data_IF_782757406547
#
_entry.id   IF_782757406547
#
_cell.length_a   1.000
_cell.length_b   1.000
_cell.length_c   1.000
_cell.angle_alpha   90.00
_cell.angle_beta   90.00
_cell.angle_gamma   90.00
#
_symmetry.space_group_name_H-M   'P 1'
#
loop_
_entity.id
_entity.type
_entity.pdbx_description
1 polymer ?
#
# COMPACT_ATOMS: atom_id res chain seq x y z
N UNK A 1 80.25 55.53 -0.30
CA UNK A 1 79.07 55.99 0.33
C UNK A 1 77.53 55.45 0.10
N UNK A 2 77.16 54.55 1.16
CA UNK A 2 75.80 54.34 0.85
C UNK A 2 74.55 53.76 -0.39
N UNK A 3 74.53 52.83 -0.75
CA UNK A 3 73.69 51.67 -0.14
C UNK A 3 73.02 50.93 -1.66
N UNK A 4 72.50 49.14 -1.19
CA UNK A 4 71.92 48.24 -1.59
C UNK A 4 70.31 49.07 -2.18
N UNK A 5 69.60 48.38 -2.84
CA UNK A 5 69.29 46.90 -3.37
C UNK A 5 68.59 46.98 -5.00
N UNK A 6 68.42 45.61 -5.01
CA UNK A 6 67.32 45.11 -6.08
C UNK A 6 66.31 44.85 -6.45
N UNK A 7 65.89 44.55 -7.32
CA UNK A 7 64.67 43.69 -7.72
C UNK A 7 64.78 43.72 -9.28
N UNK A 8 64.35 42.58 -9.87
CA UNK A 8 64.73 42.08 -11.05
C UNK A 8 63.00 42.12 -11.82
N UNK A 9 63.35 42.93 -13.50
CA UNK A 9 61.68 42.08 -14.25
C UNK A 9 61.84 41.89 -15.57
N UNK A 10 61.76 41.32 -16.47
CA UNK A 10 61.85 40.95 -17.77
C UNK A 10 60.12 40.70 -18.03
N UNK A 11 59.98 41.43 -19.50
CA UNK A 11 58.85 42.18 -19.76
C UNK A 11 57.99 41.22 -21.08
N UNK A 12 56.88 42.68 -21.64
CA UNK A 12 55.67 41.93 -22.52
C UNK A 12 56.19 41.26 -23.72
N UNK A 13 55.73 40.64 -24.77
CA UNK A 13 55.56 41.66 -25.94
C UNK A 13 54.65 40.92 -26.80
N UNK A 14 53.35 40.96 -27.69
CA UNK A 14 52.31 41.17 -28.81
C UNK A 14 52.04 39.93 -29.61
N UNK A 15 50.73 39.73 -29.37
CA UNK A 15 49.68 39.16 -31.00
C UNK A 15 50.02 40.46 -31.57
N UNK A 16 49.45 40.46 -32.75
CA UNK A 16 48.27 40.46 -33.46
C UNK A 16 47.61 39.71 -35.04
N UNK A 17 45.96 39.26 -35.05
CA UNK A 17 45.24 39.65 -36.01
C UNK A 17 45.64 38.22 -37.62
N UNK A 18 44.01 38.18 -37.95
CA UNK A 18 43.59 37.19 -39.18
C UNK A 18 43.42 37.68 -40.26
N UNK A 19 43.20 36.01 -41.54
CA UNK A 19 42.94 36.49 -42.24
C UNK A 19 42.23 34.84 -43.03
N UNK A 20 40.95 34.80 -42.96
CA UNK A 20 39.86 33.01 -43.27
C UNK A 20 40.26 33.12 -44.77
N UNK A 21 40.44 31.90 -44.90
CA UNK A 21 39.94 30.48 -46.18
C UNK A 21 39.77 29.39 -46.08
N UNK A 22 38.26 29.65 -47.00
CA UNK A 22 37.66 27.99 -46.92
C UNK A 22 38.71 26.88 -47.61
N UNK A 23 38.26 25.41 -47.19
CA UNK A 23 38.53 24.33 -48.27
C UNK A 23 37.57 23.57 -47.94
N UNK A 24 36.77 23.11 -48.59
CA UNK A 24 35.95 22.02 -48.32
C UNK A 24 37.15 20.54 -48.40
N UNK A 25 36.84 19.49 -47.68
CA UNK A 25 36.45 18.20 -48.61
C UNK A 25 36.53 17.20 -46.98
N UNK A 26 35.65 16.04 -46.55
CA UNK A 26 35.14 15.08 -46.45
C UNK A 26 35.89 14.40 -44.98
N UNK A 27 34.96 14.28 -43.92
CA UNK A 27 34.78 13.14 -44.10
C UNK A 27 33.57 13.13 -42.41
N UNK A 28 32.29 12.17 -42.94
CA UNK A 28 31.40 12.03 -41.85
C UNK A 28 31.83 11.46 -40.56
N UNK A 29 30.82 12.85 -39.17
CA UNK A 29 30.76 11.86 -38.39
C UNK A 29 29.80 13.39 -37.02
N UNK A 30 28.80 13.18 -37.60
CA UNK A 30 28.53 14.41 -36.85
C UNK A 30 26.93 13.51 -35.93
N UNK A 31 27.30 12.67 -35.19
CA UNK A 31 26.50 12.20 -33.61
C UNK A 31 27.11 11.88 -32.52
N UNK A 32 27.16 13.32 -31.60
CA UNK A 32 26.61 12.94 -30.29
C UNK A 32 27.19 13.74 -30.12
N UNK A 33 25.83 14.45 -29.22
CA UNK A 33 25.49 15.29 -28.37
C UNK A 33 24.13 15.44 -27.89
N UNK A 34 23.37 14.14 -27.48
CA UNK A 34 22.40 14.58 -26.29
C UNK A 34 22.79 15.05 -25.27
N UNK A 35 22.04 15.85 -24.37
CA UNK A 35 22.63 16.04 -23.06
C UNK A 35 22.29 15.05 -22.35
N UNK A 36 22.98 14.14 -20.89
CA UNK A 36 22.29 13.29 -20.45
C UNK A 36 21.07 13.45 -19.48
N UNK A 37 20.21 12.60 -20.43
CA UNK A 37 18.61 12.55 -19.81
C UNK A 37 19.75 11.52 -18.33
N UNK A 38 19.31 12.03 -17.42
CA UNK A 38 18.77 11.36 -16.05
C UNK A 38 17.79 10.60 -16.33
N UNK A 39 18.52 9.55 -15.92
CA UNK A 39 17.45 7.91 -16.79
C UNK A 39 16.44 7.77 -15.01
N UNK A 40 15.98 8.48 -14.92
CA UNK A 40 14.84 7.93 -13.87
C UNK A 40 14.04 6.50 -14.34
N UNK A 41 15.03 5.87 -13.74
CA UNK A 41 14.35 4.02 -14.53
C UNK A 41 13.39 3.84 -13.69
N UNK A 42 11.95 4.30 -14.26
CA UNK A 42 10.78 3.67 -14.28
C UNK A 42 10.49 2.43 -14.38
N UNK A 43 9.58 2.19 -12.95
CA UNK A 43 9.33 0.60 -13.05
C UNK A 43 9.26 0.16 -14.72
N UNK A 44 9.49 -1.11 -14.85
CA UNK A 44 9.53 -1.51 -16.34
C UNK A 44 7.78 -2.18 -16.45
N UNK A 45 7.17 -2.05 -17.96
CA UNK A 45 6.32 -2.13 -18.17
C UNK A 45 5.39 -3.53 -17.59
N UNK A 46 6.09 -4.57 -17.32
CA UNK A 46 5.73 -5.71 -17.00
C UNK A 46 5.52 -5.83 -14.94
N UNK A 47 6.15 -4.71 -14.53
CA UNK A 47 6.01 -4.47 -12.88
C UNK A 47 4.36 -3.91 -13.16
N UNK A 48 3.94 -3.02 -14.01
CA UNK A 48 2.87 -2.34 -13.52
C UNK A 48 1.50 -3.13 -14.24
N UNK A 49 1.89 -3.73 -15.05
CA UNK A 49 1.09 -4.85 -15.70
C UNK A 49 0.86 -5.82 -14.54
N UNK A 50 1.52 -6.85 -14.28
CA UNK A 50 1.55 -7.46 -12.70
C UNK A 50 1.02 -6.96 -11.76
N UNK A 51 1.04 -5.87 -11.31
CA UNK A 51 0.36 -5.06 -9.79
C UNK A 51 -1.06 -4.51 -10.27
N UNK A 52 -1.11 -3.94 -11.63
CA UNK A 52 -2.82 -3.80 -11.78
C UNK A 52 -3.37 -4.94 -12.52
N UNK A 53 -3.79 -6.09 -12.99
CA UNK A 53 -4.00 -7.10 -12.91
C UNK A 53 -4.65 -7.36 -12.05
N UNK A 54 -4.70 -7.65 -10.89
CA UNK A 54 -4.97 -8.13 -9.87
C UNK A 54 -5.93 -6.90 -9.37
N UNK A 55 -5.91 -5.67 -9.25
CA UNK A 55 -6.35 -4.49 -8.79
C UNK A 55 -7.60 -4.42 -9.73
N UNK A 56 -7.50 -4.39 -10.97
CA UNK A 56 -8.53 -4.51 -11.97
C UNK A 56 -9.24 -5.05 -12.28
N UNK A 57 -8.72 -6.72 -11.98
CA UNK A 57 -9.96 -8.31 -11.88
C UNK A 57 -10.62 -7.69 -9.78
N UNK A 58 -10.01 -7.30 -9.01
CA UNK A 58 -11.01 -7.06 -7.96
C UNK A 58 -12.14 -6.32 -8.15
N UNK A 59 -11.89 -4.72 -8.58
CA UNK A 59 -12.60 -3.54 -8.87
C UNK A 59 -13.64 -4.24 -9.68
N UNK A 60 -13.37 -5.15 -11.16
CA UNK A 60 -14.24 -5.71 -11.61
C UNK A 60 -15.05 -6.18 -11.14
N UNK A 61 -14.61 -7.62 -10.41
CA UNK A 61 -15.17 -8.55 -9.31
C UNK A 61 -16.44 -7.79 -8.69
N UNK A 62 -16.12 -7.15 -7.98
CA UNK A 62 -17.13 -6.12 -6.86
C UNK A 62 -17.80 -5.34 -7.77
N UNK A 63 -17.46 -4.78 -8.94
CA UNK A 63 -18.29 -3.81 -9.68
C UNK A 63 -19.73 -5.16 -10.32
N UNK A 64 -19.13 -5.70 -10.72
CA UNK A 64 -19.94 -6.86 -11.12
C UNK A 64 -21.15 -7.49 -10.18
N UNK A 65 -20.15 -8.17 -9.08
CA UNK A 65 -21.68 -8.18 -7.64
C UNK A 65 -22.31 -7.52 -7.19
N UNK A 66 -21.87 -5.73 -7.11
CA UNK A 66 -22.31 -4.37 -6.68
C UNK A 66 -23.44 -4.76 -5.98
N UNK A 67 -24.80 -4.75 -7.52
CA UNK A 67 -25.92 -4.45 -6.75
C UNK A 67 -26.21 -6.15 -6.34
N UNK A 68 -26.25 -7.04 -6.70
CA UNK A 68 -26.03 -8.76 -5.41
C UNK A 68 -25.78 -8.60 -3.91
N UNK A 69 -24.58 -7.72 -3.89
CA UNK A 69 -24.48 -7.86 -2.92
C UNK A 69 -24.89 -6.85 -1.81
N UNK A 70 -24.82 -6.21 -2.45
CA UNK A 70 -25.75 -4.76 -1.46
C UNK A 70 -27.18 -4.91 -1.43
N UNK A 71 -27.86 -6.02 -2.61
CA UNK A 71 -29.41 -6.04 -2.20
C UNK A 71 -29.18 -7.28 -1.14
N UNK A 72 -28.58 -8.10 -0.76
CA UNK A 72 -28.07 -9.11 0.17
C UNK A 72 -27.48 -8.85 1.56
N UNK A 73 -26.97 -7.35 1.62
CA UNK A 73 -26.69 -6.74 2.51
C UNK A 73 -27.30 -6.03 3.19
N UNK A 74 -28.08 -5.45 2.60
CA UNK A 74 -29.60 -4.68 2.67
C UNK A 74 -30.56 -5.24 3.40
N UNK A 75 -30.56 -6.46 3.19
CA UNK A 75 -32.03 -7.69 3.73
C UNK A 75 -31.59 -8.05 5.06
N UNK A 76 -30.27 -8.13 5.24
CA UNK A 76 -29.75 -8.47 6.93
C UNK A 76 -29.88 -7.60 7.77
N UNK A 77 -29.96 -6.37 7.01
CA UNK A 77 -30.09 -4.80 8.12
C UNK A 77 -28.68 -4.78 8.69
N UNK A 78 -27.43 -5.64 8.30
CA UNK A 78 -26.21 -5.33 8.83
C UNK A 78 -25.39 -4.51 8.52
N UNK A 79 -25.49 -3.19 9.24
CA UNK A 79 -24.84 -1.56 8.95
C UNK A 79 -23.30 -2.21 8.94
N UNK A 80 -22.69 -2.92 9.79
CA UNK A 80 -21.20 -2.97 9.78
C UNK A 80 -20.86 -3.75 8.34
N UNK A 81 -21.45 -4.86 8.29
CA UNK A 81 -20.64 -4.76 6.41
C UNK A 81 -20.89 -4.92 5.62
N UNK A 82 -21.56 -4.32 5.29
CA UNK A 82 -22.02 -2.64 4.71
C UNK A 82 -20.85 -1.77 4.25
N UNK A 83 -20.94 -1.28 5.82
CA UNK A 83 -19.39 -0.28 5.91
C UNK A 83 -18.21 -0.59 5.73
N UNK A 84 -18.28 -2.03 5.54
CA UNK A 84 -16.62 -2.62 5.39
C UNK A 84 -16.70 -2.76 3.76
N UNK A 85 -17.85 -3.21 3.26
CA UNK A 85 -18.29 -3.52 2.00
C UNK A 85 -17.64 -2.09 1.40
N UNK A 86 -18.27 -1.08 1.91
CA UNK A 86 -17.73 0.74 1.71
C UNK A 86 -16.53 1.18 1.23
N UNK A 87 -15.67 0.33 2.48
CA UNK A 87 -14.44 0.76 2.80
C UNK A 87 -13.27 -0.30 1.80
N UNK A 88 -13.90 -1.39 1.44
CA UNK A 88 -13.09 -1.94 0.58
C UNK A 88 -13.08 -1.88 -0.89
N UNK A 89 -14.53 -1.35 -1.04
CA UNK A 89 -14.74 -0.68 -2.56
C UNK A 89 -13.68 0.86 -2.63
N UNK A 90 -13.66 1.33 -1.49
CA UNK A 90 -12.65 3.07 -1.58
C UNK A 90 -11.58 2.42 -1.26
N UNK A 91 -10.88 1.33 -0.55
CA UNK A 91 -9.41 0.99 -0.64
C UNK A 91 -9.08 0.30 -2.01
N UNK A 92 -10.29 -0.56 -2.53
CA UNK A 92 -9.48 -0.88 -4.04
C UNK A 92 -9.75 0.36 -5.22
N UNK A 93 -10.56 1.11 -4.98
CA UNK A 93 -10.20 2.43 -5.90
C UNK A 93 -9.05 2.91 -6.20
N UNK A 94 -8.59 3.80 -5.04
CA UNK A 94 -7.06 4.27 -4.57
C UNK A 94 -5.82 3.53 -4.78
N UNK A 95 -6.26 1.95 -4.96
CA UNK A 95 -5.15 1.42 -4.86
C UNK A 95 -4.98 1.03 -6.88
N UNK A 96 -6.49 0.87 -7.13
CA UNK A 96 -6.14 0.64 -8.96
C UNK A 96 -5.55 1.91 -9.19
N UNK A 97 -6.15 3.23 -8.66
CA UNK A 97 -5.45 4.22 -8.99
C UNK A 97 -3.86 4.29 -9.02
N UNK A 98 -3.46 4.08 -7.98
CA UNK A 98 -2.40 4.24 -7.29
C UNK A 98 -0.90 2.99 -8.19
N UNK A 99 -1.89 1.87 -9.00
CA UNK A 99 -1.38 0.73 -9.90
C UNK A 99 -1.22 1.68 -11.31
N UNK A 100 -2.61 2.26 -11.50
CA UNK A 100 -2.64 2.80 -12.65
C UNK A 100 -2.02 4.49 -13.18
N UNK A 101 -1.18 5.24 -12.40
CA UNK A 101 -0.77 6.08 -12.06
C UNK A 101 1.08 6.55 -11.60
N UNK A 102 1.53 5.23 -12.01
CA UNK A 102 2.86 4.67 -11.38
C UNK A 102 3.71 5.75 -11.85
N UNK A 103 2.74 6.33 -13.41
CA UNK A 103 3.87 6.65 -14.66
C UNK A 103 4.00 8.00 -13.81
N UNK A 104 3.33 8.94 -12.80
CA UNK A 104 3.12 9.93 -12.47
C UNK A 104 4.95 10.19 -11.66
N UNK A 105 5.31 9.14 -10.98
CA UNK A 105 6.69 9.26 -10.53
C UNK A 105 7.71 9.85 -11.11
N UNK A 106 7.41 9.49 -12.47
CA UNK A 106 8.62 9.56 -13.04
C UNK A 106 8.07 10.90 -14.69
N UNK A 107 7.24 11.73 -14.07
CA UNK A 107 6.82 12.93 -14.79
C UNK A 107 7.70 14.44 -14.15
N UNK A 108 8.20 15.20 -14.08
CA UNK A 108 8.85 16.30 -13.53
C UNK A 108 7.55 17.48 -13.26
N UNK A 109 7.54 17.74 -11.73
CA UNK A 109 6.42 18.13 -11.86
C UNK A 109 4.99 18.06 -11.26
N UNK A 110 5.25 16.50 -11.28
CA UNK A 110 3.43 15.63 -10.82
C UNK A 110 3.99 15.18 -9.45
N UNK A 111 5.25 15.41 -8.77
CA UNK A 111 5.68 15.18 -7.48
C UNK A 111 4.75 14.95 -6.12
N UNK A 112 4.25 16.12 -6.29
CA UNK A 112 2.90 16.57 -5.32
C UNK A 112 1.88 15.25 -5.54
N UNK A 113 1.59 14.87 -6.23
CA UNK A 113 -0.02 14.55 -6.74
C UNK A 113 0.28 12.99 -6.57
N UNK A 114 1.49 12.19 -6.67
CA UNK A 114 1.91 11.16 -6.53
C UNK A 114 2.15 10.78 -5.27
N UNK A 115 2.82 12.14 -4.24
CA UNK A 115 3.07 11.67 -2.30
C UNK A 115 1.39 11.60 -2.21
N UNK A 116 0.74 12.60 -2.47
CA UNK A 116 -0.51 12.84 -1.78
C UNK A 116 -1.55 11.92 -2.52
N UNK A 117 -1.41 11.19 -3.27
CA UNK A 117 -2.04 9.69 -4.13
C UNK A 117 -1.46 8.42 -2.92
N UNK A 118 -0.49 8.63 -2.85
CA UNK A 118 0.54 7.69 -2.03
C UNK A 118 -0.15 7.70 -0.90
N UNK A 119 -0.25 8.69 0.25
CA UNK A 119 -0.47 9.12 1.35
C UNK A 119 -2.36 8.67 1.55
N UNK A 120 -3.04 8.68 0.61
CA UNK A 120 -3.95 8.83 0.18
C UNK A 120 -4.41 7.37 0.18
N UNK A 121 -3.67 6.07 -0.70
CA UNK A 121 -3.89 4.57 -0.74
C UNK A 121 -3.20 4.53 0.36
N UNK A 122 -2.37 4.55 1.53
CA UNK A 122 -1.88 3.96 2.29
C UNK A 122 -2.75 4.14 3.66
N UNK A 123 -3.59 5.46 3.43
CA UNK A 123 -4.81 5.96 4.52
C UNK A 123 -5.88 4.66 4.02
N UNK A 124 -6.56 4.22 3.28
CA UNK A 124 -7.40 3.31 2.65
C UNK A 124 -6.82 2.14 3.49
N UNK A 125 -5.57 1.61 2.63
CA UNK A 125 -5.73 0.79 2.99
C UNK A 125 -5.47 0.66 4.91
N UNK A 126 -4.63 1.42 5.38
CA UNK A 126 -4.46 0.78 6.98
C UNK A 126 -5.92 1.35 7.40
N UNK A 127 -6.58 2.26 7.27
CA UNK A 127 -7.97 2.20 7.70
C UNK A 127 -8.75 1.19 7.83
N UNK A 128 -8.57 0.53 6.49
CA UNK A 128 -9.37 -0.54 6.41
C UNK A 128 -9.18 -1.73 7.61
N UNK A 129 -7.87 -1.76 7.31
CA UNK A 129 -6.88 -3.24 8.07
C UNK A 129 -7.36 -3.06 10.00
N UNK A 130 -7.13 -1.28 10.26
CA UNK A 130 -7.45 -1.13 11.44
C UNK A 130 -8.21 -1.34 12.38
N UNK A 131 -9.74 -0.72 11.63
CA UNK A 131 -11.05 -0.30 11.44
C UNK A 131 -11.60 -2.11 12.30
N UNK A 132 -11.19 -3.41 10.54
CA UNK A 132 -11.29 -4.68 10.81
C UNK A 132 -10.78 -5.09 12.02
N UNK A 133 -9.73 -5.07 12.02
CA UNK A 133 -9.18 -5.69 13.37
C UNK A 133 -9.81 -5.29 14.81
N UNK A 134 -9.70 -3.84 14.69
CA UNK A 134 -10.55 -3.44 16.09
C UNK A 134 -12.17 -3.87 16.06
N UNK A 135 -13.09 -3.92 14.67
CA UNK A 135 -14.44 -4.43 15.33
C UNK A 135 -14.61 -5.94 15.50
N UNK A 136 -13.46 -6.63 14.93
CA UNK A 136 -13.53 -8.54 15.41
C UNK A 136 -13.50 -8.45 16.89
N UNK A 137 -12.23 -7.79 17.26
CA UNK A 137 -11.92 -7.60 18.70
C UNK A 137 -12.90 -7.27 19.73
N UNK A 138 -13.86 -6.15 19.26
CA UNK A 138 -14.60 -5.75 20.02
C UNK A 138 -16.28 -6.50 20.03
N UNK A 139 -16.42 -7.68 20.08
CA UNK A 139 -17.33 -8.80 19.64
C UNK A 139 -18.35 -8.44 21.10
N UNK A 140 -18.54 -7.30 21.62
CA UNK A 140 -19.56 -7.16 22.69
C UNK A 140 -21.12 -6.54 22.30
N UNK A 141 -21.99 -7.43 22.89
CA UNK A 141 -23.34 -7.14 22.65
C UNK A 141 -23.85 -5.84 23.46
N UNK A 142 -23.45 -4.99 22.69
CA UNK A 142 -23.96 -2.79 22.67
C UNK A 142 -24.43 -3.35 20.76
N UNK A 143 -25.45 -2.32 20.62
CA UNK A 143 -25.86 -2.42 19.24
C UNK A 143 -24.96 -2.08 18.25
N UNK A 144 -24.78 -2.69 17.53
CA UNK A 144 -23.53 -3.26 16.81
C UNK A 144 -23.23 -1.78 16.19
N UNK A 145 -24.01 -0.52 15.99
CA UNK A 145 -23.82 0.42 15.22
C UNK A 145 -23.06 1.10 16.06
N UNK A 146 -22.87 1.34 17.45
CA UNK A 146 -22.81 2.15 18.55
C UNK A 146 -20.90 1.44 18.82
N UNK A 147 -20.66 0.11 19.03
CA UNK A 147 -19.58 -0.51 18.64
C UNK A 147 -18.38 -0.27 17.67
N UNK A 148 -19.53 0.08 16.75
CA UNK A 148 -18.54 0.17 15.25
C UNK A 148 -18.28 1.81 14.97
N UNK A 149 -19.27 2.59 15.60
CA UNK A 149 -18.77 3.83 15.25
C UNK A 149 -17.42 4.70 16.24
N UNK A 150 -17.68 3.54 17.23
CA UNK A 150 -16.50 3.64 18.28
C UNK A 150 -15.34 3.20 18.04
N UNK A 151 -15.06 2.07 17.37
CA UNK A 151 -13.76 1.15 16.76
C UNK A 151 -13.33 2.14 15.33
N UNK A 152 -14.83 2.95 14.55
CA UNK A 152 -13.81 3.46 13.65
C UNK A 152 -13.41 5.24 13.88
N UNK A 153 -13.61 5.90 14.79
CA UNK A 153 -13.88 6.90 15.46
C UNK A 153 -11.89 6.80 16.52
N UNK A 154 -11.62 5.62 16.88
CA UNK A 154 -10.42 5.20 17.72
C UNK A 154 -9.76 4.85 16.48
N UNK A 155 -9.85 4.25 15.52
CA UNK A 155 -9.08 3.68 14.13
C UNK A 155 -9.10 4.66 13.56
N UNK A 156 -9.62 5.88 13.17
CA UNK A 156 -9.53 6.84 12.38
C UNK A 156 -8.76 7.68 12.76
N UNK A 157 -8.63 8.42 14.31
CA UNK A 157 -7.67 8.92 14.83
C UNK A 157 -6.74 8.08 15.23
N UNK A 158 -6.28 6.92 14.78
CA UNK A 158 -4.76 6.38 15.23
C UNK A 158 -4.34 6.61 13.43
N UNK A 159 -4.88 5.79 12.81
CA UNK A 159 -4.31 6.07 11.31
C UNK A 159 -4.40 7.80 10.95
N UNK A 160 -5.12 8.09 11.14
CA UNK A 160 -5.32 9.92 11.20
C UNK A 160 -3.43 10.45 11.84
N UNK A 161 -2.99 9.65 12.99
CA UNK A 161 -1.92 10.85 13.56
C UNK A 161 -0.78 9.98 12.65
N UNK A 162 -0.96 8.38 12.25
CA UNK A 162 0.31 7.52 11.65
C UNK A 162 0.35 8.69 9.93
N UNK A 163 -0.83 8.92 9.36
CA UNK A 163 -0.78 9.64 8.15
C UNK A 163 -0.25 11.17 8.33
N UNK A 164 -0.80 11.81 9.32
CA UNK A 164 -0.45 12.92 9.31
C UNK A 164 1.29 12.84 9.88
N UNK A 165 1.77 12.54 10.53
CA UNK A 165 2.88 12.10 10.59
C UNK A 165 3.73 11.58 9.31
N UNK A 166 3.55 10.92 9.05
CA UNK A 166 3.74 10.61 7.32
C UNK A 166 3.70 11.91 6.25
N UNK A 167 2.76 12.71 5.95
CA UNK A 167 2.66 13.58 5.58
C UNK A 167 3.61 14.99 6.09
N UNK A 168 3.84 15.01 7.59
CA UNK A 168 5.11 15.73 8.04
C UNK A 168 6.30 15.15 7.50
N UNK A 169 6.37 14.37 7.45
CA UNK A 169 7.54 13.61 6.84
C UNK A 169 8.30 14.03 5.18
N UNK A 170 6.76 13.52 4.67
CA UNK A 170 7.38 14.03 3.24
C UNK A 170 7.21 15.18 2.84
N UNK A 171 6.42 16.38 3.39
CA UNK A 171 5.89 17.78 3.25
C UNK A 171 6.98 18.85 4.14
N UNK A 172 6.61 18.28 5.10
CA UNK A 172 7.78 19.54 5.68
C UNK A 172 9.08 19.27 5.93
N UNK A 173 9.66 17.42 6.40
CA UNK A 173 11.03 17.47 6.08
C UNK A 173 11.38 17.42 4.51
N UNK A 174 10.84 17.44 3.42
CA UNK A 174 10.84 16.51 2.37
C UNK A 174 11.60 15.58 1.75
N UNK A 175 11.32 14.74 2.91
CA UNK A 175 12.08 13.04 2.74
C UNK A 175 11.01 12.61 1.32
N UNK A 176 11.45 11.66 0.94
CA UNK A 176 10.48 11.11 -0.65
C UNK A 176 10.28 9.66 -0.06
N UNK A 177 9.90 9.67 0.78
CA UNK A 177 8.74 8.48 1.24
C UNK A 177 8.34 7.23 -0.14
N UNK A 178 8.22 7.93 -0.76
CA UNK A 178 7.16 7.48 -2.03
C UNK A 178 8.00 6.93 -3.19
N UNK A 179 9.67 8.09 -3.42
CA UNK A 179 10.04 7.64 -4.65
C UNK A 179 11.10 6.67 -4.53
N UNK A 180 11.50 6.37 -5.39
CA UNK A 180 12.64 4.83 -5.40
C UNK A 180 13.88 5.37 -6.10
N UNK A 181 14.28 6.49 -6.08
CA UNK A 181 15.52 7.50 -6.37
C UNK A 181 16.73 7.00 -5.32
N UNK A 182 17.41 5.92 -5.78
CA UNK A 182 19.05 5.74 -5.21
C UNK A 182 19.20 5.78 -3.35
N UNK A 183 18.44 4.67 -3.10
CA UNK A 183 19.29 3.73 -2.06
C UNK A 183 19.67 4.97 -0.39
N UNK A 184 19.33 5.84 -0.64
CA UNK A 184 20.65 6.71 0.45
C UNK A 184 19.93 8.03 1.29
N UNK A 185 18.25 7.80 1.87
CA UNK A 185 17.91 8.17 2.62
C UNK A 185 17.48 7.34 4.05
N UNK A 186 18.65 7.19 4.97
CA UNK A 186 18.74 6.53 6.54
C UNK A 186 17.03 6.90 6.99
N UNK A 187 16.39 8.15 7.12
CA UNK A 187 15.74 8.64 7.59
C UNK A 187 13.85 8.17 6.91
N UNK A 188 14.14 7.38 5.59
CA UNK A 188 13.02 7.36 4.74
C UNK A 188 12.87 5.57 5.66
N UNK A 189 13.71 4.77 5.55
CA UNK A 189 13.90 3.34 6.27
C UNK A 189 13.50 3.28 7.84
N UNK A 190 14.15 4.59 8.73
CA UNK A 190 13.60 4.48 9.93
C UNK A 190 12.07 4.34 9.83
N UNK A 191 11.43 5.69 8.95
CA UNK A 191 10.03 6.05 9.58
C UNK A 191 9.60 4.45 8.91
N UNK A 192 9.72 4.65 8.19
CA UNK A 192 9.34 2.73 7.36
C UNK A 192 9.22 1.17 8.79
N UNK A 193 10.65 1.66 9.40
CA UNK A 193 11.13 0.68 9.89
C UNK A 193 10.15 0.39 11.49
N UNK A 194 9.72 1.53 11.93
CA UNK A 194 8.85 2.03 13.30
C UNK A 194 7.63 1.62 12.77
N UNK A 195 7.01 2.40 11.18
CA UNK A 195 5.49 2.02 11.11
C UNK A 195 5.64 0.51 11.18
N UNK A 196 6.43 -0.66 10.19
CA UNK A 196 6.56 -1.70 10.17
C UNK A 196 6.32 -2.51 11.34
N UNK A 197 7.50 -2.26 12.58
CA UNK A 197 7.34 -2.57 13.63
C UNK A 197 5.89 -2.60 14.74
N UNK A 198 5.50 -1.47 14.41
CA UNK A 198 4.21 -0.86 15.32
C UNK A 198 3.34 -2.10 14.81
N UNK A 199 3.06 -2.14 13.80
CA UNK A 199 2.06 -3.18 13.39
C UNK A 199 2.63 -4.99 13.50
N UNK A 200 3.87 -5.24 13.36
CA UNK A 200 4.35 -6.60 13.73
C UNK A 200 4.19 -6.69 15.44
N UNK A 201 4.14 -5.84 16.27
CA UNK A 201 4.07 -5.63 17.47
C UNK A 201 2.19 -5.75 17.96
N UNK A 202 1.77 -4.98 17.03
CA UNK A 202 0.20 -4.99 16.98
C UNK A 202 -0.34 -6.58 16.76
N UNK A 203 0.14 -7.18 15.85
CA UNK A 203 -0.20 -8.31 15.37
C UNK A 203 0.12 -9.51 16.44
N UNK A 204 1.43 -9.42 16.42
CA UNK A 204 2.16 -10.40 18.06
C UNK A 204 1.45 -10.38 18.98
N UNK A 205 1.14 -8.87 19.58
CA UNK A 205 0.28 -9.01 20.86
C UNK A 205 -1.22 -9.53 20.74
N UNK A 206 -2.02 -9.50 19.78
CA UNK A 206 -2.95 -10.31 19.55
C UNK A 206 -2.87 -11.73 19.23
N UNK A 207 -1.76 -12.12 18.99
CA UNK A 207 -1.52 -13.92 18.77
C UNK A 207 -1.06 -14.16 20.09
N UNK A 208 -0.47 -13.71 20.41
CA UNK A 208 0.15 -13.57 22.08
C UNK A 208 -1.01 -13.66 23.21
N UNK A 209 -2.04 -12.64 23.20
CA UNK A 209 -3.26 -13.00 23.78
C UNK A 209 -4.33 -14.12 23.37
N UNK A 210 -3.91 -14.68 21.89
CA UNK A 210 -4.71 -16.19 21.85
C UNK A 210 -4.06 -17.14 22.29
N UNK A 211 -2.62 -17.27 22.34
CA UNK A 211 -2.00 -18.64 22.95
C UNK A 211 -1.83 -18.25 24.38
N UNK A 212 -2.02 -17.32 25.28
CA UNK A 212 -2.32 -16.83 26.53
C UNK A 212 -3.79 -17.71 27.01
N UNK A 213 -3.51 -17.65 28.59
CA UNK A 213 -4.92 -17.88 29.02
C UNK A 213 -5.91 -17.18 29.14
N UNK A 214 -5.98 -15.79 28.77
CA UNK A 214 -6.95 -15.09 28.38
C UNK A 214 -7.64 -14.95 27.18
N UNK A 215 -7.48 -15.84 26.24
CA UNK A 215 -8.50 -16.52 24.61
C UNK A 215 -9.82 -16.09 24.90
N UNK A 216 -10.30 -16.23 25.92
CA UNK A 216 -11.57 -16.20 26.12
C UNK A 216 -12.29 -14.93 25.81
N UNK A 217 -11.57 -13.60 25.70
CA UNK A 217 -11.68 -12.58 25.22
C UNK A 217 -11.33 -12.16 23.60
N UNK A 218 -11.05 -12.95 23.24
CA UNK A 218 -11.21 -13.13 21.34
C UNK A 218 -12.09 -13.86 20.76
N UNK A 219 -12.30 -13.41 19.35
CA UNK A 219 -13.53 -14.10 18.72
C UNK A 219 -13.23 -15.29 18.70
N UNK A 220 -14.57 -16.31 18.51
CA UNK A 220 -13.88 -17.82 17.99
C UNK A 220 -13.92 -18.02 16.86
N UNK A 221 -13.94 -16.97 15.97
CA UNK A 221 -13.89 -16.98 14.47
C UNK A 221 -12.42 -17.99 13.92
N UNK A 222 -12.20 -19.06 13.69
CA UNK A 222 -11.02 -19.84 12.87
C UNK A 222 -10.01 -19.08 11.29
N UNK A 223 -11.14 -18.08 10.67
CA UNK A 223 -10.88 -16.96 10.19
C UNK A 223 -9.67 -15.86 10.31
N UNK A 224 -10.30 -15.85 11.83
CA UNK A 224 -9.54 -14.21 12.03
C UNK A 224 -8.03 -14.94 12.41
N UNK A 225 -7.82 -15.91 13.03
CA UNK A 225 -6.95 -16.07 13.45
C UNK A 225 -5.89 -16.49 12.36
N UNK A 226 -6.11 -17.04 11.29
CA UNK A 226 -5.50 -17.25 10.11
C UNK A 226 -5.09 -16.09 9.14
N UNK A 227 -5.66 -14.95 9.55
CA UNK A 227 -6.04 -13.66 8.92
C UNK A 227 -4.81 -12.77 9.87
N UNK A 228 -4.27 -13.10 11.13
CA UNK A 228 -3.48 -12.46 12.26
C UNK A 228 -2.72 -12.91 11.56
N UNK A 229 -2.27 -14.60 11.64
CA UNK A 229 -0.84 -15.20 11.64
C UNK A 229 -0.22 -14.88 10.00
N UNK A 230 -1.02 -14.68 9.07
CA UNK A 230 -0.50 -14.36 7.73
C UNK A 230 0.07 -12.77 8.22
N UNK A 231 -1.05 -11.91 8.30
CA UNK A 231 -0.50 -10.67 8.79
C UNK A 231 0.85 -10.35 9.49
N UNK A 232 1.51 -11.20 10.27
CA UNK A 232 2.08 -10.93 11.30
C UNK A 232 3.72 -11.59 10.81
N UNK A 233 3.08 -12.63 10.10
CA UNK A 233 4.53 -12.93 9.18
C UNK A 233 4.68 -12.04 7.83
N UNK A 234 3.94 -11.70 7.11
CA UNK A 234 3.96 -10.69 6.31
C UNK A 234 4.84 -8.97 6.61
N UNK A 235 3.97 -8.91 7.82
CA UNK A 235 4.75 -6.95 8.52
C UNK A 235 5.88 -7.86 8.74
N UNK A 236 6.48 -9.24 9.86
CA UNK A 236 7.48 -9.27 9.80
C UNK A 236 9.16 -9.81 9.13
N UNK A 237 8.28 -10.27 7.96
CA UNK A 237 9.27 -10.13 6.82
C UNK A 237 9.66 -8.46 6.00
N UNK A 238 8.81 -7.84 6.32
CA UNK A 238 8.68 -6.17 5.57
C UNK A 238 9.59 -5.67 7.07
N UNK A 239 9.65 -5.91 8.12
CA UNK A 239 9.92 -5.33 9.72
C UNK A 239 11.97 -5.51 9.15
N UNK A 240 11.92 -6.83 8.88
CA UNK A 240 12.91 -7.49 8.41
C UNK A 240 14.00 -6.85 7.07
N UNK A 241 12.85 -6.82 6.48
CA UNK A 241 13.62 -6.40 4.77
C UNK A 241 14.12 -4.48 5.31
N UNK A 242 13.00 -4.37 5.76
CA UNK A 242 13.42 -2.24 6.14
C UNK A 242 14.42 -2.25 6.98
N UNK A 243 14.48 -3.19 7.77
CA UNK A 243 15.75 -3.21 9.00
C UNK A 243 17.16 -3.65 8.33
N UNK A 244 17.36 -4.26 7.13
CA UNK A 244 18.49 -4.75 6.32
C UNK A 244 18.18 -3.57 5.14
N UNK A 245 17.68 -2.71 4.66
CA UNK A 245 17.63 -1.86 4.04
C UNK A 245 17.98 -0.59 4.65
N UNK A 246 18.01 -0.59 6.31
CA UNK A 246 18.40 0.53 7.02
C UNK A 246 19.79 0.81 6.84
N UNK A 247 20.43 -0.73 7.04
CA UNK A 247 21.87 -0.78 7.17
C UNK A 247 22.56 -1.06 5.49
N UNK A 248 21.67 -0.35 4.36
CA UNK A 248 22.76 -0.41 3.37
C UNK A 248 22.77 -2.33 2.46
N UNK A 249 22.19 -3.05 2.85
CA UNK A 249 22.17 -4.29 2.47
C UNK A 249 21.43 -4.33 1.59
N UNK A 250 21.45 -4.47 0.19
CA UNK A 250 20.51 -4.62 -1.17
C UNK A 250 19.62 -5.56 -1.18
N UNK A 251 19.59 -6.84 -0.35
CA UNK A 251 18.62 -7.35 -0.24
C UNK A 251 17.15 -7.62 0.55
N UNK A 252 17.69 -6.41 1.30
CA UNK A 252 16.23 -5.62 2.16
C UNK A 252 15.43 -4.79 1.07
N UNK A 253 15.95 -4.15 0.03
CA UNK A 253 15.88 -3.27 -0.81
C UNK A 253 14.78 -4.07 -1.75
N UNK A 254 15.41 -5.88 -2.22
CA UNK A 254 14.76 -6.87 -3.01
C UNK A 254 13.49 -7.21 -2.13
N UNK A 255 13.60 -7.62 -1.05
CA UNK A 255 12.36 -7.87 0.27
C UNK A 255 11.32 -7.00 0.24
N UNK A 256 11.89 -5.47 0.63
CA UNK A 256 10.51 -4.55 0.83
C UNK A 256 10.20 -4.43 -0.72
N UNK A 257 10.90 -4.35 -1.73
CA UNK A 257 9.91 -4.35 -2.85
C UNK A 257 8.84 -4.92 -3.31
N UNK A 258 9.74 -6.70 -3.16
CA UNK A 258 8.82 -8.02 -3.06
C UNK A 258 7.10 -7.48 -2.01
N UNK A 259 7.85 -7.56 -0.62
CA UNK A 259 6.49 -7.43 -0.09
C UNK A 259 5.13 -5.92 -0.42
N UNK A 260 5.85 -5.09 -1.03
CA UNK A 260 4.84 -3.88 -1.42
C UNK A 260 3.98 -4.48 -2.33
N UNK A 261 4.97 -4.79 -3.39
CA UNK A 261 4.25 -5.97 -4.67
C UNK A 261 2.94 -6.30 -4.43
N UNK A 262 3.44 -7.40 -3.33
CA UNK A 262 2.77 -8.57 -2.73
C UNK A 262 1.39 -7.98 -2.19
N UNK A 263 1.41 -6.76 -1.06
CA UNK A 263 0.53 -5.66 -0.29
C UNK A 263 -0.39 -5.15 -1.77
N UNK A 264 0.04 -4.51 -2.22
CA UNK A 264 -1.07 -4.06 -3.44
C UNK A 264 -1.81 -4.91 -4.41
N UNK A 265 -1.04 -5.74 -4.40
CA UNK A 265 -1.82 -6.74 -5.37
C UNK A 265 -2.66 -7.91 -4.88
N UNK A 266 -2.25 -8.51 -3.59
CA UNK A 266 -2.99 -9.73 -2.64
C UNK A 266 -3.99 -9.33 -1.27
N UNK A 267 -3.20 -7.99 -1.08
CA UNK A 267 -4.10 -7.46 0.48
C UNK A 267 -5.64 -7.47 0.21
N UNK A 268 -5.97 -6.74 -0.69
CA UNK A 268 -7.72 -6.42 -0.87
C UNK A 268 -7.99 -7.37 -0.91
N UNK A 269 -7.77 -8.62 -2.05
CA UNK A 269 -8.08 -10.08 -2.44
C UNK A 269 -8.65 -10.92 -0.95
N UNK A 270 -7.32 -11.52 -0.59
CA UNK A 270 -7.17 -11.79 0.93
C UNK A 270 -8.08 -11.35 2.02
N UNK A 271 -8.14 -9.87 1.89
CA UNK A 271 -9.34 -9.44 2.99
C UNK A 271 -10.73 -9.82 2.55
N UNK A 272 -11.41 -9.77 0.94
CA UNK A 272 -12.08 -9.65 0.54
C UNK A 272 -12.88 -11.07 1.04
N UNK A 273 -11.19 -12.25 0.42
CA UNK A 273 -11.89 -13.70 1.04
C UNK A 273 -12.57 -14.23 2.22
N UNK A 274 -11.52 -13.57 2.98
CA UNK A 274 -11.43 -14.16 4.58
C UNK A 274 -12.14 -13.67 5.20
N UNK A 275 -13.37 -12.39 4.90
CA UNK A 275 -14.51 -11.91 5.57
C UNK A 275 -15.77 -11.62 4.81
N UNK A 276 -15.46 -11.71 3.75
CA UNK A 276 -17.01 -10.79 2.49
C UNK A 276 -17.24 -12.61 2.26
N UNK A 277 -16.34 -13.45 2.12
CA UNK A 277 -17.17 -14.62 1.28
C UNK A 277 -17.77 -15.30 1.92
N UNK A 278 -17.30 -15.73 3.09
CA UNK A 278 -17.97 -16.48 4.19
C UNK A 278 -19.37 -16.19 4.80
N UNK A 279 -19.20 -14.55 4.79
CA UNK A 279 -20.84 -14.14 5.04
C UNK A 279 -21.77 -14.76 4.00
N UNK A 280 -21.48 -13.82 2.94
CA UNK A 280 -21.96 -14.28 2.10
C UNK A 280 -22.16 -15.45 1.45
N UNK A 281 -21.53 -16.50 1.66
CA UNK A 281 -22.02 -18.24 2.03
C UNK A 281 -22.74 -18.50 2.80
N UNK A 282 -22.50 -17.97 3.94
CA UNK A 282 -23.63 -17.97 5.48
C UNK A 282 -25.26 -17.91 4.73
N UNK A 283 -25.47 -16.85 4.25
CA UNK A 283 -26.57 -16.61 3.97
C UNK A 283 -27.41 -17.20 3.06
N UNK A 284 -25.99 -17.74 1.48
CA UNK A 284 -27.20 -18.79 0.66
C UNK A 284 -27.07 -19.84 1.55
N UNK A 285 -26.79 -20.22 2.46
CA UNK A 285 -27.01 -21.70 3.30
C UNK A 285 -27.91 -21.42 3.69
N UNK A 286 -28.36 -20.37 4.67
CA UNK A 286 -29.80 -19.98 5.71
C UNK A 286 -30.78 -19.92 4.94
N UNK A 287 -30.99 -19.30 3.60
CA UNK A 287 -31.49 -19.28 2.37
C UNK A 287 -32.06 -20.45 1.86
N UNK A 288 -31.02 -21.46 1.75
CA UNK A 288 -31.57 -22.74 1.14
C UNK A 288 -32.19 -23.63 2.37
N UNK A 289 -31.32 -23.57 3.56
CA UNK A 289 -32.45 -24.43 4.63
C UNK A 289 -33.50 -23.89 4.67
N UNK A 290 -33.98 -22.30 5.03
CA UNK A 290 -35.26 -22.11 5.01
C UNK A 290 -36.20 -22.35 3.84
N UNK A 291 -35.86 -22.27 2.44
CA UNK A 291 -36.28 -22.95 1.70
C UNK A 291 -36.74 -24.41 1.86
N UNK A 292 -35.89 -25.54 2.43
CA UNK A 292 -35.67 -26.65 2.19
C UNK A 292 -37.04 -26.79 3.32
N UNK A 293 -36.99 -26.39 4.68
CA UNK A 293 -37.76 -26.52 5.53
C UNK A 293 -39.18 -26.10 5.26
N UNK A 294 -39.22 -25.14 4.19
CA UNK A 294 -40.85 -24.73 3.46
C UNK A 294 -41.33 -25.77 2.23
N UNK A 295 -40.58 -26.54 1.65
CA UNK A 295 -40.50 -27.62 1.02
C UNK A 295 -40.87 -28.50 2.18
N UNK A 296 -40.18 -29.11 2.86
CA UNK A 296 -40.81 -29.76 4.06
C UNK A 296 -42.27 -29.81 4.66
N UNK A 297 -41.92 -28.58 5.19
CA UNK A 297 -44.06 -28.06 5.90
C UNK A 297 -44.72 -28.18 4.48
N UNK A 298 -44.59 -28.24 3.74
CA UNK A 298 -45.47 -28.17 2.04
C UNK A 298 -45.51 -29.87 2.17
N UNK A 299 -45.28 -30.36 2.72
CA UNK A 299 -45.27 -32.42 2.36
C UNK A 299 -44.31 -33.00 1.68
N UNK A 300 -43.78 -32.09 0.50
CA UNK A 300 -42.85 -32.26 -0.83
C UNK A 300 -41.88 -33.55 -0.37
N UNK A 301 -41.25 -33.78 0.81
CA UNK A 301 -40.47 -34.92 1.33
C UNK A 301 -41.70 -36.30 1.58
N UNK A 302 -42.58 -35.80 1.90
CA UNK A 302 -43.76 -36.98 2.54
C UNK A 302 -44.06 -37.58 1.43
N UNK A 303 -43.16 -38.68 0.51
CA UNK A 303 -43.18 -39.69 -0.29
C UNK A 303 -43.75 -40.95 0.71
N UNK A 304 -45.14 -41.06 0.19
CA UNK A 304 -45.80 -42.73 1.34
C UNK A 304 -44.70 -43.42 1.06
N UNK A 305 -44.38 -43.73 2.59
CA UNK A 305 -43.37 -45.05 2.74
C UNK A 305 -44.26 -46.26 3.36
N UNK A 306 -45.35 -46.51 2.65
CA UNK A 306 -45.82 -48.03 2.49
C UNK A 306 -45.35 -49.11 2.04
#
# INVERSE_FOLDING_TARGET
MANNQSHYVPPERNIPFMIETNHQDTLSSSLSSSPPLSQYKCHGLWYTVVLSIPAVLLVLYLGFHLRKSIRKLRHRRSHVMITYYILLWFSATLNLAWCSLQMWQCTPGKELSWNLLSLLTALGTLFLEISLVAFLLQESYASGLEALTSTFIISGLIVGADVLLKAICVFGFYVPLFMDGETTHRGKWVVWTVDELLLTCTYGYILFVHYSTWRDKLPPRPAFYNYVVVMFVITGIALFGCGLAAIGVGLGLWMYNLIVICYHALYLPFVYITFLVDFFQEEDLILDNAYYSEMKDAGFFDSDLE
#
